data_IF_187934769221
#
_entry.id   IF_187934769221
#
_cell.length_a   1.000
_cell.length_b   1.000
_cell.length_c   1.000
_cell.angle_alpha   90.00
_cell.angle_beta   90.00
_cell.angle_gamma   90.00
#
_symmetry.space_group_name_H-M   'P 1'
#
loop_
_entity.id
_entity.type
_entity.pdbx_description
1 polymer ?
#
# COMPACT_ATOMS: atom_id res chain seq x y z
N UNK A 1 42.01 -15.50 -13.89
CA UNK A 1 41.74 -17.12 -13.45
C UNK A 1 40.41 -16.94 -13.60
N UNK A 2 39.92 -17.36 -14.93
CA UNK A 2 39.76 -19.01 -15.56
C UNK A 2 39.53 -18.59 -17.30
N UNK A 3 39.99 -19.19 -18.31
CA UNK A 3 39.44 -19.18 -19.36
C UNK A 3 38.71 -20.67 -19.89
N UNK A 4 37.58 -20.36 -20.77
CA UNK A 4 37.30 -21.73 -21.12
C UNK A 4 36.44 -21.31 -22.47
N UNK A 5 37.48 -22.02 -23.28
CA UNK A 5 37.23 -22.53 -24.73
C UNK A 5 36.48 -23.85 -24.79
N UNK A 6 35.52 -24.04 -25.23
CA UNK A 6 35.14 -25.04 -25.66
C UNK A 6 34.95 -25.60 -26.87
N UNK A 7 36.21 -25.83 -27.69
CA UNK A 7 36.51 -26.53 -29.22
C UNK A 7 36.42 -27.94 -29.48
N UNK A 8 35.21 -28.28 -30.34
CA UNK A 8 34.92 -29.91 -29.88
C UNK A 8 35.43 -29.91 -31.74
N UNK A 9 35.62 -31.31 -32.51
CA UNK A 9 36.81 -31.58 -33.21
C UNK A 9 35.89 -32.82 -34.03
N UNK A 10 36.63 -32.75 -35.33
CA UNK A 10 36.62 -33.63 -36.36
C UNK A 10 35.66 -34.83 -36.97
N UNK A 11 35.38 -34.10 -38.21
CA UNK A 11 35.28 -35.06 -39.61
C UNK A 11 34.00 -35.76 -39.97
N UNK A 12 33.56 -35.81 -40.86
CA UNK A 12 35.01 -36.05 -42.48
C UNK A 12 34.00 -35.71 -43.79
N UNK A 13 34.93 -35.69 -44.86
CA UNK A 13 34.80 -35.05 -45.84
C UNK A 13 33.90 -35.79 -47.17
N UNK A 14 33.10 -35.86 -48.10
CA UNK A 14 32.47 -35.90 -48.81
C UNK A 14 31.99 -34.58 -49.94
N UNK A 15 33.01 -34.94 -50.91
CA UNK A 15 32.61 -34.40 -52.37
C UNK A 15 31.10 -34.92 -53.12
N UNK A 16 30.37 -34.02 -53.47
CA UNK A 16 29.68 -33.66 -54.42
C UNK A 16 28.51 -32.59 -54.50
N UNK A 17 29.32 -31.75 -55.80
CA UNK A 17 28.66 -30.46 -56.15
C UNK A 17 27.27 -30.15 -56.05
N UNK A 18 26.86 -28.88 -56.16
CA UNK A 18 25.72 -28.51 -56.36
C UNK A 18 25.27 -27.17 -55.35
N UNK A 19 25.62 -25.60 -56.23
CA UNK A 19 25.08 -24.68 -55.76
C UNK A 19 23.74 -24.50 -54.50
N UNK A 20 24.24 -24.44 -52.96
CA UNK A 20 22.55 -23.91 -52.41
C UNK A 20 22.60 -22.13 -52.51
N UNK A 21 21.60 -21.64 -53.25
CA UNK A 21 21.20 -19.85 -53.24
C UNK A 21 20.99 -19.48 -51.82
N UNK A 22 22.08 -18.72 -51.97
CA UNK A 22 21.52 -18.01 -51.06
C UNK A 22 20.31 -17.03 -51.44
N UNK A 23 19.41 -17.17 -50.12
CA UNK A 23 18.21 -16.26 -50.40
C UNK A 23 17.86 -15.60 -49.02
N UNK A 24 18.01 -14.64 -48.59
CA UNK A 24 17.49 -13.13 -47.94
C UNK A 24 16.23 -13.93 -46.92
N UNK A 25 16.50 -13.82 -45.26
CA UNK A 25 15.69 -13.95 -44.13
C UNK A 25 16.09 -12.80 -43.56
N UNK A 26 16.44 -11.55 -43.52
CA UNK A 26 16.98 -10.94 -42.29
C UNK A 26 15.40 -10.19 -42.34
N UNK A 27 14.88 -10.08 -41.21
CA UNK A 27 13.79 -9.90 -40.21
C UNK A 27 14.41 -8.30 -39.75
N UNK A 28 14.14 -7.42 -40.36
CA UNK A 28 14.75 -6.25 -39.87
C UNK A 28 13.39 -5.06 -39.10
N UNK A 29 13.65 -5.61 -37.70
CA UNK A 29 12.75 -4.85 -37.00
C UNK A 29 13.25 -5.06 -35.48
N UNK A 30 14.60 -4.66 -35.13
CA UNK A 30 14.79 -4.57 -33.70
C UNK A 30 14.49 -3.10 -33.80
N UNK A 31 13.00 -3.47 -32.73
CA UNK A 31 12.41 -1.47 -32.62
C UNK A 31 13.21 -1.19 -31.54
N UNK A 32 14.28 -0.52 -31.29
CA UNK A 32 15.09 -0.17 -29.60
C UNK A 32 13.50 1.07 -29.26
N UNK A 33 13.01 0.66 -28.36
CA UNK A 33 12.03 0.86 -27.76
C UNK A 33 12.77 2.20 -26.82
N UNK A 34 12.72 3.34 -27.29
CA UNK A 34 13.14 4.61 -26.14
C UNK A 34 12.12 4.50 -24.87
N UNK A 35 12.23 4.43 -23.51
CA UNK A 35 11.40 4.34 -23.10
C UNK A 35 11.40 5.98 -22.73
N UNK A 36 10.73 6.55 -22.33
CA UNK A 36 10.74 7.91 -21.80
C UNK A 36 11.05 8.08 -20.53
N UNK A 37 12.21 9.07 -20.00
CA UNK A 37 12.96 9.03 -18.90
C UNK A 37 11.53 9.47 -17.88
N UNK A 38 10.97 9.19 -17.23
CA UNK A 38 10.08 10.29 -16.12
C UNK A 38 10.49 10.21 -14.61
N UNK A 39 10.87 11.84 -14.74
CA UNK A 39 11.78 12.50 -13.75
C UNK A 39 10.76 12.63 -13.25
N UNK A 40 11.17 12.03 -11.47
CA UNK A 40 10.43 11.67 -10.51
C UNK A 40 10.62 12.79 -9.46
N UNK A 41 10.45 14.11 -9.48
CA UNK A 41 10.52 15.11 -8.59
C UNK A 41 10.31 14.96 -7.04
N UNK A 42 10.50 14.01 -5.97
CA UNK A 42 9.94 13.75 -4.80
C UNK A 42 10.11 15.08 -3.88
N UNK A 43 8.95 15.81 -3.35
CA UNK A 43 9.55 16.62 -2.17
C UNK A 43 9.66 15.62 -1.35
N UNK A 44 10.60 16.22 -0.57
CA UNK A 44 11.24 15.12 0.40
C UNK A 44 10.38 16.09 1.78
N UNK A 45 9.09 14.90 2.24
CA UNK A 45 8.82 14.76 3.34
C UNK A 45 9.30 14.02 4.37
N UNK A 46 9.50 14.83 5.50
CA UNK A 46 9.79 14.14 6.50
C UNK A 46 9.36 12.76 6.79
N UNK A 47 10.29 12.02 6.91
CA UNK A 47 10.31 10.57 7.11
C UNK A 47 10.31 10.39 9.09
N UNK A 48 8.60 10.99 9.83
CA UNK A 48 8.56 10.34 10.71
C UNK A 48 9.04 8.79 10.85
N UNK A 49 9.63 9.09 12.21
CA UNK A 49 10.31 7.51 12.33
C UNK A 49 9.25 6.29 12.50
N UNK A 50 8.01 6.69 12.85
CA UNK A 50 6.38 5.99 12.86
C UNK A 50 5.38 6.47 11.78
N UNK A 51 5.36 5.41 11.05
CA UNK A 51 4.45 6.52 9.95
C UNK A 51 2.82 6.65 10.12
N UNK A 52 2.28 7.56 10.11
CA UNK A 52 1.21 8.11 10.45
C UNK A 52 0.26 7.60 9.38
N UNK A 53 -0.43 7.23 9.44
CA UNK A 53 -2.06 6.88 8.74
C UNK A 53 -2.68 7.59 9.00
N UNK A 54 -3.18 8.52 7.31
CA UNK A 54 -4.28 9.39 7.32
C UNK A 54 -5.14 9.02 6.66
N UNK A 55 -6.64 9.22 6.53
CA UNK A 55 -7.67 9.02 5.65
C UNK A 55 -8.70 10.77 5.47
N UNK A 56 -8.37 11.05 4.29
CA UNK A 56 -9.21 12.31 4.08
C UNK A 56 -9.79 12.90 2.95
N UNK A 57 -10.56 13.70 3.00
CA UNK A 57 -11.31 14.14 1.74
C UNK A 57 -11.59 13.03 0.68
N UNK A 58 -11.65 12.70 -0.54
CA UNK A 58 -12.14 11.96 -1.51
C UNK A 58 -12.13 10.32 -1.06
N UNK A 59 -10.91 9.90 -0.07
CA UNK A 59 -10.96 8.94 -0.14
C UNK A 59 -11.57 8.18 0.91
N UNK A 60 -12.12 9.20 2.23
CA UNK A 60 -12.77 8.78 2.91
C UNK A 60 -14.47 8.72 2.66
N UNK A 61 -14.54 10.02 1.85
CA UNK A 61 -16.12 10.11 1.00
C UNK A 61 -16.59 8.76 -0.17
N UNK A 62 -15.30 8.27 -0.42
CA UNK A 62 -15.44 6.90 -1.07
C UNK A 62 -16.10 5.89 -0.17
N UNK A 63 -15.93 5.64 1.14
CA UNK A 63 -16.03 4.45 1.98
C UNK A 63 -17.51 4.07 2.54
N UNK A 64 -18.05 5.24 1.64
CA UNK A 64 -20.22 4.85 2.21
C UNK A 64 -20.47 4.62 3.10
N UNK A 65 -19.22 5.23 4.44
CA UNK A 65 -19.44 4.43 6.00
C UNK A 65 -19.81 5.70 6.60
N UNK A 66 -20.64 5.08 7.67
CA UNK A 66 -21.68 5.22 8.27
C UNK A 66 -21.26 6.20 9.16
N UNK A 67 -19.91 5.27 10.45
CA UNK A 67 -20.04 5.71 11.49
C UNK A 67 -18.42 5.65 11.58
N UNK A 68 -17.35 6.52 12.48
CA UNK A 68 -16.05 7.05 12.30
C UNK A 68 -15.41 5.13 12.33
N UNK A 69 -15.69 4.28 12.94
CA UNK A 69 -15.66 2.67 13.32
C UNK A 69 -15.64 2.06 11.85
N UNK A 70 -16.34 2.67 11.28
CA UNK A 70 -16.04 2.04 9.47
C UNK A 70 -15.24 2.10 8.88
N UNK A 71 -14.60 3.35 9.07
CA UNK A 71 -13.28 4.07 8.38
C UNK A 71 -12.00 3.70 8.82
N UNK A 72 -12.73 3.25 10.28
CA UNK A 72 -10.86 3.01 11.30
C UNK A 72 -10.53 0.98 10.94
N UNK A 73 -11.47 0.66 10.08
CA UNK A 73 -11.03 -0.91 9.58
C UNK A 73 -10.42 -0.66 8.35
N UNK A 74 -10.44 0.92 7.99
CA UNK A 74 -9.23 0.47 6.71
C UNK A 74 -7.58 0.95 7.15
N UNK A 75 -7.54 1.06 8.48
CA UNK A 75 -6.36 1.69 8.87
C UNK A 75 -5.67 0.07 9.58
N UNK A 76 -4.22 0.08 8.81
CA UNK A 76 -3.56 -1.08 9.48
C UNK A 76 -3.26 -1.36 10.96
N UNK A 77 -3.11 -2.48 11.85
CA UNK A 77 -3.12 -2.65 12.92
C UNK A 77 -4.65 -2.14 13.73
N UNK A 78 -5.63 -2.12 13.51
CA UNK A 78 -6.78 -1.43 14.34
C UNK A 78 -7.81 -2.54 14.33
N UNK A 79 -8.54 -2.66 15.48
CA UNK A 79 -9.26 -3.62 15.69
C UNK A 79 -10.22 -2.70 16.12
N UNK A 80 -12.08 -3.45 15.62
CA UNK A 80 -12.74 -3.05 16.04
C UNK A 80 -14.14 -3.76 16.45
N UNK A 81 -14.50 -3.45 18.02
CA UNK A 81 -15.07 -4.24 18.98
C UNK A 81 -16.36 -3.50 18.40
N UNK A 82 -17.35 -4.34 17.81
CA UNK A 82 -18.55 -4.14 17.54
C UNK A 82 -20.09 -4.34 19.00
N UNK A 83 -20.53 -4.04 19.97
CA UNK A 83 -21.18 -4.70 20.97
C UNK A 83 -22.59 -4.19 20.78
N UNK A 84 -23.41 -4.72 19.61
CA UNK A 84 -25.13 -4.54 19.03
C UNK A 84 -25.06 -4.11 17.84
N UNK A 85 -24.46 -4.19 16.97
CA UNK A 85 -24.71 -3.45 15.94
C UNK A 85 -24.96 -2.80 14.81
N UNK A 86 -25.57 -2.06 13.90
CA UNK A 86 -26.02 -0.15 13.98
C UNK A 86 -26.75 0.33 15.13
N UNK A 87 -25.85 0.95 15.54
CA UNK A 87 -26.07 1.93 16.64
C UNK A 87 -25.33 1.37 18.27
N UNK A 88 -25.15 0.25 18.30
CA UNK A 88 -24.47 -0.61 19.29
C UNK A 88 -23.17 0.05 19.80
N UNK A 89 -22.52 -0.14 20.49
CA UNK A 89 -21.09 0.44 21.29
C UNK A 89 -20.24 -0.34 20.45
N UNK A 90 -19.18 0.75 20.28
CA UNK A 90 -18.33 0.32 18.79
C UNK A 90 -16.82 1.03 19.88
N UNK A 91 -16.09 0.13 20.23
CA UNK A 91 -14.62 0.53 20.77
C UNK A 91 -13.67 0.20 19.65
N UNK A 92 -12.44 0.91 19.95
CA UNK A 92 -11.27 0.25 18.92
C UNK A 92 -10.24 -0.20 19.99
N UNK A 93 -9.51 -0.74 19.61
CA UNK A 93 -8.46 -1.54 19.91
C UNK A 93 -6.96 -1.08 18.91
N UNK A 94 -5.83 -0.95 19.04
CA UNK A 94 -4.53 -0.79 18.54
C UNK A 94 -3.79 -1.92 18.43
N UNK A 95 -3.55 -2.83 17.99
CA UNK A 95 -2.27 -3.69 18.31
C UNK A 95 -2.43 -4.59 19.25
N UNK A 96 -3.76 -4.69 19.85
CA UNK A 96 -4.44 -5.88 21.31
C UNK A 96 -3.84 -5.30 22.32
N UNK A 97 -3.33 -3.74 22.60
CA UNK A 97 -3.54 -2.98 23.77
C UNK A 97 -4.82 -3.33 24.44
N UNK A 98 -5.43 -3.03 23.54
CA UNK A 98 -6.80 -2.74 24.90
C UNK A 98 -7.76 -0.85 24.50
N UNK A 99 -8.74 -0.84 24.81
CA UNK A 99 -10.02 -0.19 24.18
C UNK A 99 -9.14 1.18 24.99
N UNK A 100 -8.97 0.74 26.50
CA UNK A 100 -8.60 2.48 27.54
C UNK A 100 -7.28 2.45 27.57
N UNK A 101 -6.34 1.59 26.40
CA UNK A 101 -5.04 2.28 26.14
C UNK A 101 -4.89 3.19 24.58
N UNK A 102 -5.86 3.39 24.14
CA UNK A 102 -6.37 4.15 22.74
C UNK A 102 -7.09 5.76 23.32
N UNK A 103 -6.52 6.49 23.00
CA UNK A 103 -6.95 8.20 23.26
C UNK A 103 -7.40 8.09 21.70
N UNK A 104 -8.85 8.70 21.73
CA UNK A 104 -9.54 9.49 20.68
C UNK A 104 -9.70 11.38 20.31
N UNK A 105 -9.16 11.48 19.81
CA UNK A 105 -9.60 13.01 20.38
C UNK A 105 -10.34 13.49 19.05
N UNK A 106 -11.18 14.63 18.92
CA UNK A 106 -11.48 15.33 18.09
C UNK A 106 -11.77 16.78 18.07
N UNK A 107 -11.24 17.75 16.79
CA UNK A 107 -10.51 18.42 16.87
C UNK A 107 -9.75 18.98 17.88
N UNK A 108 -8.91 18.13 18.47
CA UNK A 108 -7.94 18.30 19.55
C UNK A 108 -8.18 18.17 20.92
N UNK A 109 -9.48 18.31 21.34
CA UNK A 109 -10.30 17.69 21.97
C UNK A 109 -10.42 15.88 22.79
N UNK A 110 -9.88 15.44 23.75
CA UNK A 110 -10.49 14.36 23.80
C UNK A 110 -11.33 13.65 24.11
N UNK A 111 -11.77 12.76 23.38
CA UNK A 111 -12.98 12.07 23.85
C UNK A 111 -13.20 10.97 24.24
N UNK A 112 -13.03 10.28 25.48
CA UNK A 112 -13.04 9.60 26.18
C UNK A 112 -14.02 9.97 27.08
N UNK A 113 -14.87 8.26 27.77
CA UNK A 113 -15.10 8.72 29.02
C UNK A 113 -14.29 8.69 30.25
N UNK A 114 -14.06 9.51 31.27
CA UNK A 114 -13.40 9.68 31.96
C UNK A 114 -13.26 8.71 33.09
N UNK A 115 -14.74 7.82 33.07
CA UNK A 115 -14.74 6.86 34.10
C UNK A 115 -13.60 5.41 33.47
N UNK A 116 -13.53 5.38 32.41
CA UNK A 116 -12.83 4.17 31.60
C UNK A 116 -12.11 4.24 30.80
N UNK A 117 -11.91 5.75 30.09
CA UNK A 117 -11.05 5.86 28.79
C UNK A 117 -11.52 5.08 27.81
N UNK A 118 -12.99 4.58 27.74
CA UNK A 118 -13.52 3.94 26.55
C UNK A 118 -14.60 5.17 25.95
N UNK A 119 -14.48 5.03 24.66
CA UNK A 119 -14.95 6.03 23.29
C UNK A 119 -16.09 5.15 22.83
N UNK A 120 -17.42 5.89 22.55
CA UNK A 120 -18.14 4.91 21.99
C UNK A 120 -18.10 5.75 20.19
N UNK A 121 -17.27 4.89 19.19
CA UNK A 121 -17.54 5.60 18.02
C UNK A 121 -18.18 5.50 17.14
N UNK A 122 -19.70 4.63 17.58
CA UNK A 122 -20.70 4.33 16.65
C UNK A 122 -21.44 5.65 16.51
N UNK A 123 -21.38 6.33 17.97
CA UNK A 123 -22.17 7.85 17.93
C UNK A 123 -21.20 8.64 16.77
N UNK A 124 -20.41 8.89 16.55
CA UNK A 124 -19.73 9.65 15.50
C UNK A 124 -19.85 9.45 13.71
N UNK A 125 -20.68 10.24 13.43
CA UNK A 125 -21.08 10.06 12.17
C UNK A 125 -19.45 10.30 11.29
N UNK A 126 -19.06 9.99 10.09
CA UNK A 126 -18.46 10.25 9.02
C UNK A 126 -19.00 11.61 8.41
N UNK A 127 -19.86 11.66 8.13
CA UNK A 127 -20.21 12.79 7.01
C UNK A 127 -20.18 14.07 7.23
N UNK A 128 -19.73 14.44 8.29
CA UNK A 128 -18.99 15.89 8.85
C UNK A 128 -17.54 15.68 9.41
N UNK A 129 -16.84 14.98 8.61
CA UNK A 129 -15.14 14.84 9.18
C UNK A 129 -14.44 14.66 7.50
N UNK A 130 -13.67 15.39 7.93
CA UNK A 130 -12.46 16.04 6.66
C UNK A 130 -11.69 15.70 7.16
N UNK A 131 -10.78 14.37 8.11
CA UNK A 131 -9.64 13.66 8.45
C UNK A 131 -9.95 13.02 9.04
N UNK A 132 -9.52 11.38 9.68
CA UNK A 132 -9.46 10.86 10.22
C UNK A 132 -7.96 10.68 10.01
N UNK A 133 -7.36 10.24 11.32
CA UNK A 133 -5.67 10.40 11.36
C UNK A 133 -5.39 9.64 12.44
N UNK A 134 -4.27 8.42 12.45
CA UNK A 134 -3.80 7.56 13.47
C UNK A 134 -2.10 7.59 13.61
N UNK A 135 -1.98 8.11 14.41
CA UNK A 135 -0.69 8.19 15.57
C UNK A 135 -0.92 7.10 16.40
N UNK A 136 0.58 6.67 16.12
CA UNK A 136 1.11 5.25 17.04
C UNK A 136 2.33 5.62 17.02
N UNK A 137 2.66 5.61 18.87
CA UNK A 137 3.99 6.36 19.15
C UNK A 137 4.01 7.19 19.22
N UNK A 138 4.20 8.32 20.10
CA UNK A 138 4.45 9.63 20.26
C UNK A 138 3.72 10.81 19.06
N UNK A 139 3.29 11.80 19.78
CA UNK A 139 2.11 12.72 19.68
C UNK A 139 3.18 14.04 20.31
#
# INVERSE_FOLDING_TARGET
MLVGFYKYLLFPLGLAGGCVPEAYGQTPQDSLYHIREVVVTGRVVRREVIPVQELSGERLQRLNSHNVADALRYFSGIQIKDYGGVGGLKTVNIRSMGTNHVGVFYDGIELGNAQNGTVDLGRFSLDNMESVTLYNGQK
#
